data_IF_836238113266
#
_entry.id   IF_836238113266
#
_cell.length_a   1.000
_cell.length_b   1.000
_cell.length_c   1.000
_cell.angle_alpha   90.00
_cell.angle_beta   90.00
_cell.angle_gamma   90.00
#
_symmetry.space_group_name_H-M   'P 1'
#
loop_
_entity.id
_entity.type
_entity.pdbx_description
1 polymer ?
#
# COMPACT_ATOMS: atom_id res chain seq x y z
N UNK A 1 -0.26 6.41 -10.45
CA UNK A 1 -1.68 5.83 -9.99
C UNK A 1 -2.13 6.49 -9.06
N UNK A 2 -3.20 6.75 -9.00
CA UNK A 2 -3.66 7.58 -7.85
C UNK A 2 -4.60 6.43 -6.72
N UNK A 3 -4.51 5.98 -5.77
CA UNK A 3 -4.79 5.04 -5.20
C UNK A 3 -5.91 5.54 -3.60
N UNK A 4 -7.28 5.80 -3.47
CA UNK A 4 -7.61 6.28 -2.12
C UNK A 4 -8.29 5.29 -1.98
N UNK A 5 -7.80 4.91 -0.17
CA UNK A 5 -8.24 3.37 0.03
C UNK A 5 -9.31 4.10 1.58
N UNK A 6 -9.90 3.16 1.92
CA UNK A 6 -10.50 3.24 3.32
C UNK A 6 -10.56 2.00 4.40
N UNK A 7 -9.59 2.77 5.12
CA UNK A 7 -10.00 1.13 5.88
C UNK A 7 -10.06 1.26 6.99
N UNK A 8 -11.33 0.33 7.50
CA UNK A 8 -12.11 0.45 8.72
C UNK A 8 -11.04 -0.07 10.04
N UNK A 9 -11.15 0.87 10.76
CA UNK A 9 -10.68 0.04 12.44
C UNK A 9 -11.52 0.62 13.65
N UNK A 10 -11.05 -0.44 14.58
CA UNK A 10 -11.77 0.27 16.12
C UNK A 10 -11.36 1.49 16.43
N UNK A 11 -12.40 2.14 17.39
CA UNK A 11 -12.07 3.97 17.64
C UNK A 11 -10.73 3.75 18.78
N UNK A 12 -10.24 2.65 19.68
CA UNK A 12 -9.39 2.67 20.27
C UNK A 12 -7.85 2.42 19.32
N UNK A 13 -7.91 1.84 18.14
CA UNK A 13 -6.46 1.41 17.32
C UNK A 13 -6.11 2.93 16.70
N UNK A 14 -7.25 3.87 16.28
CA UNK A 14 -6.97 4.97 16.05
C UNK A 14 -6.48 5.96 16.48
N UNK A 15 -7.07 6.11 17.47
CA UNK A 15 -6.77 7.03 18.82
C UNK A 15 -5.40 6.55 19.39
N UNK A 16 -4.69 5.68 19.66
CA UNK A 16 -4.03 5.27 20.08
C UNK A 16 -2.29 5.55 18.91
N UNK A 17 -2.49 5.19 17.63
CA UNK A 17 -1.65 5.56 16.90
C UNK A 17 -1.27 7.12 15.81
N UNK A 18 -2.63 7.60 16.50
CA UNK A 18 -3.03 8.82 15.84
C UNK A 18 -1.70 9.70 15.52
N UNK A 19 -0.62 10.10 17.06
CA UNK A 19 0.36 10.96 17.33
C UNK A 19 1.35 10.29 16.17
N UNK A 20 1.48 8.85 16.22
CA UNK A 20 2.50 8.00 14.96
C UNK A 20 2.15 8.66 13.87
N UNK A 21 1.35 8.58 13.58
CA UNK A 21 0.63 8.62 12.00
C UNK A 21 0.23 9.97 11.59
N UNK A 22 -0.12 10.76 12.60
CA UNK A 22 0.60 12.20 12.28
C UNK A 22 1.91 12.97 12.20
N UNK A 23 2.49 11.99 12.56
CA UNK A 23 4.16 12.38 12.74
C UNK A 23 5.02 11.91 11.28
N UNK A 24 4.02 10.71 10.65
CA UNK A 24 5.10 10.69 8.87
C UNK A 24 4.25 11.66 7.65
N UNK A 25 5.13 12.51 7.74
CA UNK A 25 4.50 13.74 6.85
C UNK A 25 5.29 13.33 5.28
N UNK A 26 6.48 12.57 5.36
CA UNK A 26 6.79 11.71 4.24
C UNK A 26 6.25 10.86 3.54
N UNK A 27 6.01 10.25 2.59
CA UNK A 27 6.21 9.67 2.06
C UNK A 27 6.66 8.24 2.16
N UNK A 28 6.48 6.87 2.47
CA UNK A 28 6.74 5.61 2.87
C UNK A 28 7.69 5.07 1.11
N UNK A 29 8.17 4.32 1.09
CA UNK A 29 8.35 4.19 -0.16
C UNK A 29 9.37 2.75 -0.08
N UNK A 30 8.67 1.47 -1.07
CA UNK A 30 9.30 0.63 -1.23
C UNK A 30 9.70 -0.01 -2.38
N UNK A 31 10.34 -0.56 -3.03
CA UNK A 31 10.87 -0.84 -4.31
C UNK A 31 10.78 -2.42 -4.34
N UNK A 32 10.26 -2.62 -5.52
CA UNK A 32 9.67 -4.20 -5.98
C UNK A 32 10.43 -4.35 -7.13
N UNK A 33 10.07 -5.44 -7.78
CA UNK A 33 10.86 -6.29 -9.06
C UNK A 33 9.24 -7.34 -9.45
N UNK A 34 9.04 -6.88 -10.54
CA UNK A 34 7.79 -8.02 -10.95
C UNK A 34 8.68 -8.96 -11.11
N UNK A 35 7.88 -10.18 -11.10
CA UNK A 35 8.14 -11.41 -11.16
C UNK A 35 7.38 -11.67 -12.04
N UNK A 36 8.14 -12.77 -13.06
CA UNK A 36 7.19 -13.42 -14.62
C UNK A 36 6.11 -13.67 -13.95
N UNK A 37 5.70 -14.70 -12.99
CA UNK A 37 4.30 -15.17 -13.14
C UNK A 37 3.09 -14.19 -13.08
N UNK A 38 3.48 -12.41 -12.38
CA UNK A 38 2.65 -11.58 -12.48
C UNK A 38 1.79 -11.25 -13.90
N UNK A 39 2.88 -11.44 -14.40
CA UNK A 39 2.53 -11.26 -15.92
C UNK A 39 1.04 -11.82 -16.98
N UNK A 40 0.19 -11.63 -17.46
CA UNK A 40 -0.52 -11.82 -18.02
C UNK A 40 -0.22 -12.19 -19.67
N UNK A 41 -1.45 -12.59 -20.53
CA UNK A 41 -1.24 -12.96 -21.90
C UNK A 41 -1.10 -11.60 -22.90
N UNK A 42 -1.04 -10.46 -21.92
CA UNK A 42 -1.03 -9.51 -22.90
C UNK A 42 0.36 -8.83 -22.16
N UNK A 43 1.58 -9.56 -21.98
CA UNK A 43 2.31 -9.29 -21.72
C UNK A 43 2.50 -7.81 -20.45
N UNK A 44 1.67 -7.77 -19.85
CA UNK A 44 1.76 -6.68 -18.89
C UNK A 44 1.42 -7.15 -17.46
N UNK A 45 1.76 -6.43 -16.08
CA UNK A 45 1.48 -7.37 -14.91
C UNK A 45 -0.58 -7.46 -14.89
N UNK A 46 -0.61 -7.93 -14.33
CA UNK A 46 -2.05 -8.58 -14.36
C UNK A 46 -2.93 -7.27 -13.52
N UNK A 47 -3.92 -6.45 -13.76
CA UNK A 47 -4.70 -5.62 -13.09
C UNK A 47 -4.85 -5.88 -11.15
N UNK A 48 -5.12 -7.07 -11.21
CA UNK A 48 -5.06 -7.77 -9.69
C UNK A 48 -3.84 -7.50 -9.04
N UNK A 49 -2.41 -7.73 -9.10
CA UNK A 49 -1.18 -7.59 -8.79
C UNK A 49 -1.11 -6.15 -8.09
N UNK A 50 -1.40 -5.17 -9.23
CA UNK A 50 -1.58 -4.03 -8.07
C UNK A 50 -1.90 -3.25 -7.36
N UNK A 51 -3.06 -4.23 -6.80
CA UNK A 51 -3.58 -4.10 -5.33
C UNK A 51 -2.81 -4.78 -4.19
N UNK A 52 -2.46 -6.15 -4.91
CA UNK A 52 -1.49 -6.82 -3.53
C UNK A 52 -0.11 -6.06 -3.32
N UNK A 53 0.37 -5.35 -4.66
CA UNK A 53 1.75 -4.68 -4.23
C UNK A 53 1.32 -3.40 -3.27
N UNK A 54 0.35 -2.55 -3.31
CA UNK A 54 0.07 -1.55 -2.99
C UNK A 54 -0.60 -2.50 -1.50
N UNK A 55 -1.28 -3.32 -1.09
CA UNK A 55 -1.72 -3.77 0.24
C UNK A 55 -0.20 -4.46 1.00
N UNK A 56 1.24 -5.22 0.28
CA UNK A 56 2.18 -5.12 0.89
C UNK A 56 3.03 -3.75 0.98
N UNK A 57 3.01 -2.88 0.77
CA UNK A 57 3.59 -1.56 1.10
C UNK A 57 3.20 -1.00 1.78
N UNK A 58 1.74 -1.44 2.14
CA UNK A 58 0.73 -0.53 3.22
C UNK A 58 1.63 -1.27 4.45
N UNK A 59 1.29 -2.99 4.62
CA UNK A 59 1.96 -3.54 5.62
C UNK A 59 3.10 -3.31 6.31
N UNK A 60 4.08 -3.08 5.27
CA UNK A 60 5.46 -2.91 5.30
C UNK A 60 5.42 -1.50 6.09
N UNK A 61 4.58 -0.56 5.67
CA UNK A 61 4.76 1.07 6.17
C UNK A 61 3.94 0.77 7.68
N UNK A 62 3.28 0.08 7.88
CA UNK A 62 2.26 -0.02 9.36
C UNK A 62 3.32 -0.70 10.26
N UNK A 63 4.07 -2.05 9.92
CA UNK A 63 5.52 -2.73 10.81
C UNK A 63 6.37 -1.92 11.40
N UNK A 64 6.89 -0.65 9.94
CA UNK A 64 7.82 0.29 10.05
C UNK A 64 7.52 1.27 11.37
N UNK A 65 6.27 1.41 11.63
CA UNK A 65 5.44 2.47 12.93
C UNK A 65 5.31 1.76 13.36
N UNK A 66 5.21 0.33 14.08
CA UNK A 66 5.48 -0.47 15.31
C UNK A 66 4.12 -1.38 15.10
N UNK A 67 2.92 -1.14 14.06
CA UNK A 67 2.02 -1.75 13.76
C UNK A 67 2.02 -2.90 13.48
N UNK A 68 2.15 -4.33 13.77
CA UNK A 68 2.00 -5.35 13.35
C UNK A 68 0.09 -6.44 13.14
N UNK A 69 0.02 -6.71 11.79
CA UNK A 69 -1.00 -7.11 11.34
C UNK A 69 -1.31 -8.27 12.01
N UNK A 70 -0.59 -9.50 12.24
CA UNK A 70 -0.74 -10.61 13.20
C UNK A 70 -1.18 -9.90 14.57
N UNK A 71 -0.65 -9.18 14.93
CA UNK A 71 -0.68 -9.03 16.41
C UNK A 71 -2.31 -8.07 16.45
N UNK A 72 -2.54 -7.23 15.43
CA UNK A 72 -3.77 -6.54 15.50
C UNK A 72 -4.81 -7.61 15.15
N UNK A 73 -4.47 -8.63 14.25
CA UNK A 73 -5.93 -9.78 14.15
C UNK A 73 -5.84 -10.83 15.14
N UNK A 74 -4.99 -11.32 16.57
CA UNK A 74 -5.42 -11.77 17.10
C UNK A 74 -5.76 -11.44 18.60
N UNK A 75 -5.89 -9.71 18.38
CA UNK A 75 -6.17 -8.95 19.63
C UNK A 75 -7.33 -8.47 19.07
N UNK A 76 -7.93 -8.53 18.07
CA UNK A 76 -9.84 -8.27 18.07
C UNK A 76 -9.92 -6.86 17.44
N UNK A 77 -8.32 -6.72 17.25
CA UNK A 77 -8.12 -4.46 16.79
C UNK A 77 -7.70 -5.21 15.17
N UNK A 78 -8.38 -6.06 14.42
CA UNK A 78 -8.51 -6.47 12.97
C UNK A 78 -8.60 -5.10 11.98
N UNK A 79 -8.25 -5.52 11.17
CA UNK A 79 -8.27 -4.26 10.00
C UNK A 79 -8.74 -4.30 8.89
N UNK A 80 -9.80 -3.81 8.44
CA UNK A 80 -10.81 -4.20 7.57
C UNK A 80 -10.98 -4.01 6.17
N UNK A 81 -9.94 -3.45 4.90
CA UNK A 81 -10.26 -3.00 3.60
C UNK A 81 -11.35 -2.84 3.35
N UNK A 82 -12.31 -1.69 3.86
CA UNK A 82 -13.59 -0.85 3.25
C UNK A 82 -13.76 -0.90 1.67
N UNK A 83 -12.99 0.15 1.29
CA UNK A 83 -12.91 0.49 -0.51
C UNK A 83 -11.32 0.70 -0.98
N UNK A 84 -11.24 0.36 -2.16
CA UNK A 84 -10.60 0.37 -3.03
C UNK A 84 -10.61 1.20 -4.40
N UNK A 85 -9.71 2.23 -4.83
CA UNK A 85 -9.53 2.62 -5.85
C UNK A 85 -8.55 2.71 -6.80
N UNK A 86 -8.67 2.10 -8.15
CA UNK A 86 -7.52 1.68 -8.84
C UNK A 86 -7.23 2.58 -10.48
N UNK A 87 -6.30 3.42 -10.52
CA UNK A 87 -6.45 3.71 -12.07
C UNK A 87 -5.25 3.81 -12.37
N UNK A 88 -5.26 2.73 -13.69
CA UNK A 88 -4.17 2.24 -14.57
C UNK A 88 -3.65 3.31 -15.51
N UNK A 89 -2.23 3.74 -15.46
CA UNK A 89 -1.90 4.86 -16.33
C UNK A 89 -1.04 4.01 -17.33
N UNK A 90 0.06 3.21 -16.87
CA UNK A 90 1.23 2.42 -17.81
C UNK A 90 0.68 1.71 -17.19
N UNK A 91 1.68 0.31 -17.99
CA UNK A 91 1.75 -1.10 -17.74
C UNK A 91 3.09 -1.28 -17.01
N UNK A 92 3.39 -2.02 -16.22
CA UNK A 92 4.90 -3.01 -15.32
C UNK A 92 4.90 -3.87 -16.77
N UNK A 93 5.95 -4.37 -17.22
CA UNK A 93 6.51 -5.82 -17.75
C UNK A 93 7.09 -6.54 -16.92
N UNK A 94 7.23 -7.55 -17.10
CA UNK A 94 8.18 -8.72 -16.57
C UNK A 94 9.94 -7.96 -16.12
N UNK A 95 10.17 -8.28 -15.44
CA UNK A 95 11.83 -8.01 -14.63
C UNK A 95 11.76 -5.96 -14.65
N UNK A 96 10.70 -5.31 -14.90
CA UNK A 96 10.98 -4.15 -14.36
C UNK A 96 10.96 -3.82 -12.67
N UNK A 97 11.49 -2.69 -12.55
CA UNK A 97 11.76 -2.47 -11.33
C UNK A 97 10.80 -1.45 -10.62
N UNK A 98 10.11 -1.03 -9.92
CA UNK A 98 8.96 -0.14 -9.73
C UNK A 98 9.02 0.24 -8.20
N UNK A 99 8.75 1.40 -7.87
CA UNK A 99 8.90 1.65 -6.58
C UNK A 99 7.25 1.95 -6.39
N UNK A 100 6.37 1.64 -4.62
CA UNK A 100 5.29 1.61 -4.59
C UNK A 100 5.62 2.48 -2.93
N UNK A 101 5.08 3.99 -3.67
CA UNK A 101 5.04 5.25 -2.31
C UNK A 101 3.25 5.27 -1.56
N UNK A 102 3.64 5.20 -0.16
CA UNK A 102 2.41 4.86 0.83
C UNK A 102 2.53 6.32 1.31
N UNK A 103 1.45 7.00 1.62
CA UNK A 103 0.77 8.37 2.42
C UNK A 103 -0.23 7.91 3.10
N UNK A 104 0.04 8.34 4.10
CA UNK A 104 -1.25 8.69 4.88
C UNK A 104 -2.17 9.70 4.72
N UNK A 105 -3.18 10.03 3.51
CA UNK A 105 -3.82 10.91 2.85
C UNK A 105 -5.05 11.95 4.79
N UNK A 106 -5.25 10.94 5.36
CA UNK A 106 -6.15 11.14 6.37
C UNK A 106 -6.80 10.30 7.63
N UNK A 107 -7.38 10.35 8.49
CA UNK A 107 -7.67 9.97 9.63
C UNK A 107 -8.97 10.37 9.87
N UNK A 108 -9.93 9.77 10.40
CA UNK A 108 -11.38 9.50 11.12
C UNK A 108 -11.22 8.35 12.37
N UNK A 109 -12.26 8.87 13.44
CA UNK A 109 -12.20 7.90 14.60
C UNK A 109 -12.17 6.24 14.24
N UNK A 110 -13.31 6.01 13.17
CA UNK A 110 -13.33 4.86 12.18
C UNK A 110 -12.38 4.26 11.31
N UNK A 111 -11.59 5.55 10.58
CA UNK A 111 -11.37 5.16 9.48
C UNK A 111 -10.04 5.83 9.07
N UNK A 112 -9.19 5.27 8.12
CA UNK A 112 -7.80 5.52 8.28
C UNK A 112 -7.70 5.38 6.46
N UNK A 113 -6.99 6.62 5.78
CA UNK A 113 -7.16 6.94 4.54
C UNK A 113 -5.48 6.87 4.13
N UNK A 114 -5.16 6.13 2.93
CA UNK A 114 -4.22 5.70 2.40
C UNK A 114 -3.87 6.25 1.06
N UNK A 115 -3.03 7.21 0.23
CA UNK A 115 -2.87 7.46 -0.82
C UNK A 115 -1.67 6.52 -1.44
N UNK A 116 -1.78 5.89 -2.56
CA UNK A 116 -0.74 4.66 -3.04
C UNK A 116 -0.25 5.74 -4.49
N UNK A 117 0.49 5.33 -4.89
CA UNK A 117 1.91 5.89 -5.91
C UNK A 117 2.38 4.70 -6.60
N UNK A 118 2.12 3.82 -7.63
CA UNK A 118 2.86 3.69 -7.94
C UNK A 118 3.73 4.04 -9.43
N UNK A 119 5.28 3.70 -9.60
CA UNK A 119 5.98 4.74 -10.59
C UNK A 119 7.41 3.34 -10.85
N UNK A 120 7.35 3.68 -12.04
CA UNK A 120 8.25 2.56 -12.80
C UNK A 120 10.07 3.21 -12.55
N UNK A 121 10.74 2.48 -11.94
CA UNK A 121 12.25 2.63 -11.79
C UNK A 121 12.97 2.73 -13.11
N UNK A 122 13.70 3.79 -13.77
CA UNK A 122 14.55 3.57 -14.72
C UNK A 122 15.34 2.23 -14.88
N UNK A 123 15.39 1.41 -15.56
CA UNK A 123 16.13 0.25 -15.75
C UNK A 123 17.23 0.56 -16.00
N UNK A 124 18.37 0.51 -15.31
CA UNK A 124 20.31 0.86 -15.58
C UNK A 124 20.62 -0.64 -16.92
N UNK A 125 20.10 0.28 -17.96
CA UNK A 125 20.66 -0.66 -19.10
C UNK A 125 22.03 0.01 -19.59
N UNK A 126 22.90 -0.32 -18.91
CA UNK A 126 24.35 0.00 -19.39
C UNK A 126 24.91 -0.90 -19.81
#
# INVERSE_FOLDING_TARGET
MEMRLIILHSTSFVSTYSHLLNRVSNAFEVEYKVRNYEVDQYRVVHNACYACYCQQAREEFLESIGVFVEETAESGKSVALAESNLKFLAPLRSGDRFVVSVKVSGLTAARLFFESLIYKLPNDEC
#
